data_IF_544792717744
#
_entry.id   IF_544792717744
#
_cell.length_a   1.000
_cell.length_b   1.000
_cell.length_c   1.000
_cell.angle_alpha   90.00
_cell.angle_beta   90.00
_cell.angle_gamma   90.00
#
_symmetry.space_group_name_H-M   'P 1'
#
loop_
_entity.id
_entity.type
_entity.pdbx_description
1 polymer ?
#
# COMPACT_ATOMS: atom_id res chain seq x y z
N UNK A 1 27.83 -10.73 21.05
CA UNK A 1 27.85 -10.38 20.24
C UNK A 1 26.63 -11.41 19.78
N UNK A 2 25.61 -10.90 19.82
CA UNK A 2 24.16 -11.19 19.97
C UNK A 2 23.41 -12.04 18.86
N UNK A 3 22.83 -13.33 19.21
CA UNK A 3 22.00 -13.58 18.18
C UNK A 3 20.85 -13.25 17.11
N UNK A 4 20.91 -11.58 17.47
CA UNK A 4 19.83 -10.76 16.97
C UNK A 4 20.80 -10.19 15.86
N UNK A 5 21.72 -9.83 16.20
CA UNK A 5 22.78 -8.64 15.54
C UNK A 5 23.01 -9.97 14.22
N UNK A 6 22.90 -11.35 14.06
CA UNK A 6 23.18 -12.34 13.22
C UNK A 6 22.11 -12.16 12.44
N UNK A 7 20.96 -12.27 13.19
CA UNK A 7 19.60 -12.51 12.16
C UNK A 7 19.78 -11.04 11.05
N UNK A 8 19.63 -10.52 12.05
CA UNK A 8 19.87 -8.62 11.31
C UNK A 8 20.55 -8.53 10.21
N UNK A 9 21.89 -8.79 10.38
CA UNK A 9 22.92 -9.18 9.46
C UNK A 9 22.77 -10.03 8.40
N UNK A 10 21.69 -11.29 8.24
CA UNK A 10 21.40 -12.06 7.35
C UNK A 10 20.74 -11.57 6.80
N UNK A 11 19.46 -10.70 7.42
CA UNK A 11 18.33 -9.64 6.40
C UNK A 11 19.16 -8.83 5.49
N UNK A 12 20.30 -8.16 6.23
CA UNK A 12 21.16 -7.43 5.05
C UNK A 12 22.13 -7.68 3.60
N UNK A 13 22.32 -9.02 4.24
CA UNK A 13 22.96 -9.42 3.45
C UNK A 13 22.31 -9.90 2.25
N UNK A 14 21.07 -10.19 2.25
CA UNK A 14 19.93 -10.39 1.21
C UNK A 14 19.54 -9.34 0.17
N UNK A 15 19.46 -8.31 0.93
CA UNK A 15 18.96 -7.20 0.83
C UNK A 15 19.28 -5.60 -0.23
N UNK A 16 20.34 -6.40 -0.78
CA UNK A 16 21.50 -5.38 -1.77
C UNK A 16 20.86 -5.21 -3.17
N UNK A 17 19.47 -5.45 -3.14
CA UNK A 17 18.57 -5.14 -4.51
C UNK A 17 16.70 -5.23 -4.67
N UNK A 18 16.55 -5.08 -3.20
CA UNK A 18 14.61 -4.95 -2.57
C UNK A 18 14.60 -4.22 -1.78
N UNK A 19 14.92 -3.35 -1.22
CA UNK A 19 15.12 -2.26 -0.53
C UNK A 19 14.30 -1.16 -0.24
N UNK A 20 14.18 -0.81 -1.39
CA UNK A 20 12.79 -0.10 -1.61
C UNK A 20 11.53 0.01 -1.95
N UNK A 21 10.87 -1.11 -1.52
CA UNK A 21 9.91 -1.26 -1.80
C UNK A 21 8.74 -1.96 -0.49
N UNK A 22 9.57 -2.08 0.82
CA UNK A 22 8.63 -2.25 2.30
C UNK A 22 8.35 -1.61 2.71
N UNK A 23 7.26 -0.33 1.97
CA UNK A 23 6.48 0.85 2.53
C UNK A 23 6.16 0.48 4.04
N UNK A 24 5.73 -0.28 4.62
CA UNK A 24 4.81 -1.05 5.67
C UNK A 24 5.56 -1.51 6.83
N UNK A 25 6.54 -0.90 7.88
CA UNK A 25 6.82 -1.70 9.01
C UNK A 25 5.88 -2.56 9.51
N UNK A 26 4.63 -2.52 9.60
CA UNK A 26 3.65 -3.70 10.04
C UNK A 26 4.04 -5.28 9.56
N UNK A 27 4.21 -5.39 8.32
CA UNK A 27 4.71 -6.40 7.67
C UNK A 27 5.59 -7.29 7.87
N UNK A 28 7.01 -6.48 8.14
CA UNK A 28 7.90 -7.23 8.72
C UNK A 28 7.82 -7.40 9.73
N UNK A 29 7.08 -6.71 11.14
CA UNK A 29 7.18 -7.58 12.32
C UNK A 29 6.01 -8.47 12.53
N UNK A 30 5.23 -8.56 11.37
CA UNK A 30 4.00 -9.99 11.15
C UNK A 30 4.50 -11.06 10.94
N UNK A 31 5.83 -11.02 10.06
CA UNK A 31 6.57 -12.03 9.28
C UNK A 31 7.63 -12.40 10.40
N UNK A 32 7.92 -11.07 11.51
CA UNK A 32 9.26 -11.71 12.60
C UNK A 32 8.38 -12.55 13.37
N UNK A 33 7.12 -12.00 13.83
CA UNK A 33 6.50 -12.44 14.66
C UNK A 33 6.44 -13.99 14.35
N UNK A 34 5.93 -14.41 12.91
CA UNK A 34 5.60 -15.82 12.17
C UNK A 34 6.45 -16.77 12.62
N UNK A 35 8.16 -16.76 12.28
CA UNK A 35 9.03 -16.97 12.31
C UNK A 35 9.60 -17.55 13.89
N UNK A 36 9.13 -16.47 14.82
CA UNK A 36 9.18 -17.22 15.99
C UNK A 36 8.13 -17.75 16.39
N UNK A 37 7.12 -18.07 16.24
CA UNK A 37 6.42 -18.71 16.35
C UNK A 37 6.58 -20.27 15.74
N UNK A 38 7.39 -20.00 14.50
CA UNK A 38 7.49 -21.33 14.10
C UNK A 38 9.00 -21.85 14.61
N UNK A 39 9.70 -21.09 15.21
CA UNK A 39 10.70 -21.69 15.77
C UNK A 39 10.40 -22.05 17.34
N UNK A 40 9.54 -21.73 17.68
CA UNK A 40 9.05 -22.40 18.81
C UNK A 40 8.25 -23.53 19.23
N UNK A 41 7.56 -23.27 18.01
CA UNK A 41 7.00 -24.87 17.52
C UNK A 41 7.76 -26.13 17.13
N UNK A 42 9.27 -25.67 16.43
CA UNK A 42 9.99 -26.70 16.42
C UNK A 42 10.85 -26.50 17.73
N UNK A 43 11.10 -26.03 18.61
CA UNK A 43 11.49 -25.96 19.76
C UNK A 43 10.86 -27.04 20.67
N UNK A 44 9.59 -27.01 20.51
CA UNK A 44 8.81 -27.85 21.44
C UNK A 44 8.22 -29.37 20.40
N UNK A 45 8.77 -29.27 19.33
CA UNK A 45 8.93 -30.72 18.81
C UNK A 45 10.11 -31.58 19.07
N UNK A 46 11.28 -30.78 19.52
CA UNK A 46 12.57 -31.29 20.05
C UNK A 46 12.47 -31.94 21.10
N UNK A 47 11.63 -30.81 22.18
CA UNK A 47 11.63 -31.09 23.03
C UNK A 47 10.82 -32.46 23.79
N UNK A 48 9.45 -32.49 22.86
CA UNK A 48 8.82 -34.17 22.58
C UNK A 48 9.59 -35.34 22.12
N UNK A 49 10.68 -35.34 21.28
CA UNK A 49 11.56 -36.20 20.60
C UNK A 49 12.31 -36.46 22.11
N UNK A 50 12.69 -35.04 22.59
CA UNK A 50 14.07 -35.71 23.79
C UNK A 50 12.59 -36.02 25.01
N UNK A 51 12.47 -36.19 25.57
CA UNK A 51 11.06 -36.47 26.15
C UNK A 51 10.60 -38.49 25.95
N UNK A 52 10.44 -38.28 24.37
CA UNK A 52 10.19 -39.85 24.31
C UNK A 52 11.37 -40.68 24.31
N UNK A 53 12.55 -39.85 24.03
CA UNK A 53 13.98 -40.98 24.08
C UNK A 53 13.98 -41.22 25.57
N UNK A 54 14.57 -40.20 26.85
CA UNK A 54 14.40 -40.65 27.65
C UNK A 54 13.56 -41.59 28.29
N UNK A 55 12.32 -41.99 28.04
CA UNK A 55 10.75 -42.41 28.92
C UNK A 55 11.09 -44.03 27.72
N UNK A 56 11.78 -44.04 26.62
CA UNK A 56 12.33 -45.55 26.10
C UNK A 56 13.64 -45.89 27.11
N UNK A 57 14.83 -45.04 27.15
CA UNK A 57 16.10 -45.50 27.77
C UNK A 57 15.47 -45.66 29.41
N UNK A 58 14.03 -45.43 29.88
CA UNK A 58 13.53 -45.25 31.44
C UNK A 58 13.21 -46.85 31.65
N UNK A 59 12.39 -46.78 30.49
CA UNK A 59 11.85 -48.43 29.98
C UNK A 59 12.79 -49.36 30.03
N UNK A 60 13.83 -49.47 29.43
CA UNK A 60 14.81 -50.20 29.58
C UNK A 60 15.48 -50.31 30.64
N UNK A 61 15.75 -49.43 31.23
CA UNK A 61 16.72 -49.11 32.57
C UNK A 61 15.80 -49.81 33.17
N UNK A 62 14.56 -49.93 33.60
CA UNK A 62 13.51 -50.62 34.53
C UNK A 62 13.38 -52.12 34.23
N UNK A 63 13.22 -52.34 33.28
CA UNK A 63 13.92 -53.80 32.59
C UNK A 63 14.79 -54.47 32.91
N UNK A 64 15.76 -54.17 33.11
CA UNK A 64 17.00 -54.22 33.57
C UNK A 64 17.80 -54.55 35.38
N UNK A 65 16.83 -53.29 35.61
CA UNK A 65 16.81 -53.53 36.75
C UNK A 65 15.88 -54.23 37.58
N UNK A 66 14.95 -54.73 37.17
CA UNK A 66 14.35 -56.35 37.78
C UNK A 66 15.10 -57.38 37.04
N UNK A 67 15.98 -57.42 36.33
CA UNK A 67 16.64 -58.59 35.95
C UNK A 67 17.82 -58.99 36.69
N UNK A 68 18.35 -57.87 36.70
CA UNK A 68 19.24 -57.71 38.34
C UNK A 68 19.05 -58.59 39.61
N UNK A 69 17.89 -58.37 40.24
CA UNK A 69 17.58 -59.32 41.56
C UNK A 69 17.29 -60.82 41.16
N UNK A 70 16.30 -60.93 39.75
CA UNK A 70 15.82 -62.47 39.73
C UNK A 70 17.30 -63.07 39.24
N UNK A 71 18.42 -62.99 38.66
CA UNK A 71 19.28 -63.18 38.60
C UNK A 71 20.32 -63.83 40.03
N UNK A 72 20.42 -62.87 40.80
CA UNK A 72 20.47 -62.87 42.27
C UNK A 72 20.02 -64.37 42.67
N UNK A 73 18.65 -64.48 42.65
CA UNK A 73 17.75 -65.03 43.50
C UNK A 73 18.13 -66.46 42.25
N UNK A 74 18.56 -66.74 41.87
CA UNK A 74 18.98 -67.50 40.58
C UNK A 74 20.14 -68.22 40.81
N UNK A 75 21.07 -67.38 40.85
CA UNK A 75 22.24 -67.60 41.61
C UNK A 75 22.24 -68.09 42.87
N UNK A 76 21.44 -67.92 43.80
CA UNK A 76 21.53 -67.88 44.97
C UNK A 76 20.74 -69.72 45.19
N UNK A 77 19.36 -70.05 44.43
CA UNK A 77 18.68 -71.22 44.47
C UNK A 77 19.70 -72.15 43.86
N UNK A 78 20.55 -71.74 42.35
CA UNK A 78 21.68 -72.57 42.17
C UNK A 78 22.50 -73.52 42.83
N UNK A 79 23.41 -72.13 43.74
CA UNK A 79 24.10 -72.93 44.90
C UNK A 79 23.28 -73.70 46.10
N UNK A 80 22.19 -73.23 46.73
CA UNK A 80 20.89 -74.51 47.22
C UNK A 80 20.91 -75.40 46.41
N UNK A 81 21.04 -76.10 45.54
CA UNK A 81 21.09 -77.11 44.63
C UNK A 81 22.35 -78.02 44.32
N UNK A 82 23.61 -77.06 44.98
CA UNK A 82 25.11 -77.61 44.65
C UNK A 82 25.46 -77.52 42.98
N UNK A 83 24.94 -76.36 42.50
CA UNK A 83 25.00 -76.44 40.83
C UNK A 83 25.58 -74.95 40.67
N UNK A 84 27.00 -75.02 41.11
CA UNK A 84 27.68 -73.94 41.20
C UNK A 84 28.07 -73.38 40.10
N UNK A 85 28.11 -74.35 38.95
CA UNK A 85 28.91 -74.20 37.32
C UNK A 85 27.74 -73.22 36.35
N UNK A 86 26.22 -73.45 37.19
CA UNK A 86 24.62 -72.52 37.54
C UNK A 86 24.75 -71.21 37.71
N UNK A 87 25.51 -71.38 39.00
CA UNK A 87 25.53 -70.26 39.99
C UNK A 87 26.65 -69.19 39.13
N UNK A 88 27.45 -69.98 39.05
CA UNK A 88 28.63 -68.67 38.25
C UNK A 88 28.13 -68.24 36.97
N UNK A 89 27.23 -68.96 36.10
CA UNK A 89 26.95 -68.08 34.79
C UNK A 89 25.43 -67.00 34.85
N UNK A 90 24.85 -67.32 36.39
CA UNK A 90 23.69 -66.34 36.78
C UNK A 90 24.40 -65.49 37.17
N UNK A 91 25.71 -65.44 38.06
CA UNK A 91 26.44 -64.25 38.37
C UNK A 91 27.00 -63.54 37.37
N UNK A 92 27.24 -63.97 36.35
CA UNK A 92 27.74 -63.37 35.11
C UNK A 92 27.35 -62.63 34.57
N UNK A 93 26.19 -62.81 33.81
CA UNK A 93 24.59 -62.31 33.37
C UNK A 93 24.32 -61.19 34.72
N UNK A 94 24.52 -61.58 35.94
CA UNK A 94 23.81 -60.57 36.93
C UNK A 94 24.79 -59.43 36.48
N UNK A 95 26.16 -59.75 36.69
CA UNK A 95 27.49 -59.00 36.63
C UNK A 95 26.87 -57.90 34.73
N UNK A 96 26.83 -58.44 34.23
CA UNK A 96 26.53 -57.82 32.61
C UNK A 96 25.13 -56.81 32.46
N UNK A 97 24.09 -57.38 33.26
CA UNK A 97 23.32 -56.44 33.03
C UNK A 97 23.23 -54.91 34.35
N UNK A 98 23.93 -55.34 35.17
CA UNK A 98 24.36 -54.03 36.13
C UNK A 98 25.46 -53.35 35.82
N UNK A 99 26.23 -53.63 35.03
CA UNK A 99 26.61 -52.82 33.84
C UNK A 99 26.13 -51.82 32.95
N UNK A 100 25.66 -52.86 32.21
CA UNK A 100 24.54 -52.28 30.91
C UNK A 100 23.83 -51.28 31.69
N UNK A 101 22.70 -51.60 32.92
CA UNK A 101 22.15 -50.71 34.18
C UNK A 101 22.92 -49.33 34.60
N UNK A 102 23.89 -49.32 34.64
CA UNK A 102 24.98 -48.42 34.93
C UNK A 102 25.02 -47.25 33.68
N UNK A 103 25.56 -47.77 32.93
CA UNK A 103 25.50 -46.95 31.16
C UNK A 103 24.38 -46.90 30.58
N UNK A 104 23.30 -47.18 31.28
CA UNK A 104 22.01 -46.48 30.81
C UNK A 104 21.17 -45.51 31.93
N UNK A 105 21.80 -45.03 33.73
CA UNK A 105 22.06 -44.25 34.04
C UNK A 105 22.50 -43.04 33.90
N UNK A 106 23.59 -43.26 33.48
CA UNK A 106 24.31 -41.90 32.83
C UNK A 106 23.74 -41.61 31.65
N UNK A 107 23.25 -42.08 30.85
CA UNK A 107 22.36 -41.99 29.01
C UNK A 107 21.44 -40.90 29.99
N UNK A 108 20.50 -41.43 30.93
CA UNK A 108 19.05 -40.85 31.20
C UNK A 108 19.63 -39.46 31.72
N UNK A 109 20.20 -39.16 32.42
CA UNK A 109 20.82 -38.64 33.09
C UNK A 109 21.56 -37.43 32.57
N UNK A 110 21.97 -37.54 31.10
CA UNK A 110 22.55 -37.28 30.21
C UNK A 110 21.01 -36.22 29.32
N UNK A 111 20.42 -36.97 28.66
CA UNK A 111 18.82 -36.87 28.29
C UNK A 111 18.11 -36.15 29.06
N UNK A 112 18.24 -36.33 30.51
CA UNK A 112 17.41 -35.49 31.61
C UNK A 112 17.55 -34.12 31.54
N UNK A 113 18.99 -33.84 31.33
CA UNK A 113 19.56 -32.50 31.63
C UNK A 113 19.35 -31.35 30.58
N UNK A 114 19.49 -32.16 29.14
CA UNK A 114 18.67 -31.70 28.00
C UNK A 114 17.80 -31.13 27.68
N UNK A 115 16.98 -32.50 28.16
CA UNK A 115 15.19 -31.84 28.73
C UNK A 115 15.18 -30.71 29.16
N UNK A 116 15.66 -30.16 30.39
CA UNK A 116 14.95 -29.38 31.35
C UNK A 116 15.93 -27.94 30.50
N UNK A 117 17.06 -28.52 29.91
CA UNK A 117 17.59 -26.91 29.48
C UNK A 117 16.29 -26.35 28.32
N UNK A 118 16.29 -27.35 27.12
CA UNK A 118 15.25 -27.22 26.35
C UNK A 118 14.16 -26.85 26.86
N UNK A 119 13.39 -26.73 27.85
CA UNK A 119 12.19 -26.72 28.81
C UNK A 119 12.44 -25.71 29.44
N UNK A 120 13.68 -25.00 29.29
CA UNK A 120 13.84 -23.30 29.99
C UNK A 120 13.53 -22.48 28.93
N UNK A 121 14.85 -23.07 27.74
CA UNK A 121 14.50 -22.01 26.50
C UNK A 121 13.48 -22.05 25.57
N UNK A 122 12.67 -23.15 26.02
CA UNK A 122 10.92 -22.94 25.33
C UNK A 122 10.02 -21.97 25.88
N UNK A 123 10.63 -21.89 27.11
CA UNK A 123 9.87 -20.97 28.41
C UNK A 123 10.28 -18.96 28.26
N UNK A 124 11.74 -19.36 28.00
CA UNK A 124 12.10 -18.07 27.65
C UNK A 124 11.83 -17.39 26.50
N UNK A 125 11.70 -18.57 25.52
CA UNK A 125 11.33 -17.97 24.15
C UNK A 125 9.65 -17.27 23.77
N UNK A 126 8.97 -18.64 24.31
CA UNK A 126 7.71 -18.28 24.63
C UNK A 126 7.52 -16.50 25.26
N UNK A 127 7.78 -16.66 26.23
CA UNK A 127 7.95 -15.00 26.99
C UNK A 127 8.53 -13.81 26.06
N UNK A 128 9.06 -14.28 25.29
CA UNK A 128 9.57 -12.99 24.33
C UNK A 128 9.05 -12.92 23.21
N UNK A 129 8.09 -13.69 22.41
CA UNK A 129 7.42 -14.02 21.79
C UNK A 129 6.16 -13.16 21.77
N UNK A 130 5.94 -13.33 23.62
CA UNK A 130 4.89 -12.59 23.69
C UNK A 130 4.70 -11.21 23.54
N UNK A 131 6.03 -10.51 24.48
CA UNK A 131 6.55 -9.40 24.54
C UNK A 131 6.36 -9.05 22.96
N UNK A 132 6.98 -9.41 22.32
CA UNK A 132 7.36 -8.99 20.51
C UNK A 132 5.74 -8.65 20.45
N UNK A 133 4.77 -9.81 20.58
CA UNK A 133 3.16 -9.49 20.19
C UNK A 133 3.06 -7.94 20.57
N UNK A 134 3.25 -7.52 21.65
CA UNK A 134 2.67 -6.40 22.16
C UNK A 134 3.69 -5.41 21.66
N UNK A 135 4.93 -5.64 21.31
CA UNK A 135 5.69 -4.38 20.63
C UNK A 135 5.25 -4.30 19.28
N UNK A 136 5.11 -5.29 18.67
CA UNK A 136 4.49 -5.14 17.41
C UNK A 136 2.72 -4.73 17.17
N UNK A 137 2.03 -4.64 18.40
CA UNK A 137 1.29 -3.98 18.16
C UNK A 137 0.90 -2.36 18.38
N UNK A 138 1.84 -2.04 19.62
CA UNK A 138 2.29 -0.65 20.30
C UNK A 138 2.63 0.25 18.46
N UNK A 139 4.08 -0.71 17.94
CA UNK A 139 4.67 0.36 16.65
C UNK A 139 3.74 0.10 15.74
N UNK A 140 2.57 -0.86 15.32
CA UNK A 140 1.58 -0.73 14.35
C UNK A 140 0.59 0.00 14.50
N UNK A 141 0.10 0.61 15.77
CA UNK A 141 -0.47 1.40 16.25
C UNK A 141 0.00 2.67 15.93
N UNK A 142 1.39 3.35 16.33
CA UNK A 142 2.23 4.50 16.11
C UNK A 142 2.15 5.06 15.18
N UNK A 143 2.71 3.03 13.89
CA UNK A 143 2.81 3.87 12.27
C UNK A 143 1.10 4.27 11.82
N UNK A 144 0.19 3.51 12.08
CA UNK A 144 -0.89 4.18 11.74
C UNK A 144 -1.48 5.61 12.19
N UNK A 145 -1.00 5.68 13.05
CA UNK A 145 -1.49 7.17 13.59
C UNK A 145 -0.59 8.30 13.14
N UNK A 146 0.64 8.16 12.90
CA UNK A 146 1.60 8.58 12.20
C UNK A 146 1.15 9.04 10.70
N UNK A 147 1.04 7.86 10.10
CA UNK A 147 0.61 8.06 8.54
C UNK A 147 -1.05 8.89 8.24
N UNK A 148 -1.48 8.69 9.33
CA UNK A 148 -2.79 9.01 9.64
C UNK A 148 -2.65 10.68 9.53
N UNK A 149 -1.53 11.07 10.70
CA UNK A 149 -1.28 12.58 10.91
C UNK A 149 -0.48 13.29 9.52
N UNK A 150 0.28 12.65 8.98
CA UNK A 150 0.74 12.86 7.30
C UNK A 150 -0.19 13.06 6.57
N UNK A 151 -1.24 11.71 6.84
CA UNK A 151 -2.24 12.15 5.66
C UNK A 151 -3.26 13.46 5.43
N UNK A 152 -3.44 13.56 6.80
CA UNK A 152 -4.15 14.91 7.20
C UNK A 152 -3.56 15.93 6.96
N UNK A 153 -2.14 16.08 7.51
CA UNK A 153 -1.13 17.18 7.04
C UNK A 153 -1.60 17.77 5.92
N UNK A 154 -0.96 16.48 5.21
CA UNK A 154 -0.92 16.70 3.59
C UNK A 154 -2.35 17.45 3.03
N UNK A 155 -3.42 16.81 3.07
CA UNK A 155 -4.62 17.34 2.69
C UNK A 155 -5.31 18.91 3.77
N UNK A 156 -4.39 19.35 5.20
CA UNK A 156 -4.54 20.12 5.28
C UNK A 156 -3.64 21.81 4.69
N UNK A 157 -2.74 21.21 4.19
CA UNK A 157 -1.59 22.25 3.73
C UNK A 157 -1.73 22.05 2.18
N UNK A 158 -2.80 21.24 1.53
CA UNK A 158 -2.89 21.30 0.15
C UNK A 158 -2.00 20.93 -0.73
N UNK A 159 -0.74 20.00 -0.13
CA UNK A 159 0.41 19.51 -0.79
C UNK A 159 0.15 18.48 -1.56
N UNK A 160 -1.00 17.50 -1.27
CA UNK A 160 -1.33 16.65 -2.52
C UNK A 160 -1.88 17.76 -3.79
N UNK A 161 -1.80 16.45 -4.51
CA UNK A 161 -1.77 17.05 -6.45
C UNK A 161 -2.98 17.77 -6.26
N UNK A 162 -4.11 17.58 -5.69
CA UNK A 162 -5.93 18.24 -6.10
C UNK A 162 -5.78 19.49 -5.67
N UNK A 163 -5.30 20.09 -4.34
CA UNK A 163 -5.38 20.97 -4.29
C UNK A 163 -4.09 22.24 -4.98
N UNK A 164 -3.13 21.62 -5.73
CA UNK A 164 -2.62 22.02 -6.78
C UNK A 164 -3.58 22.73 -8.54
N UNK A 165 -4.23 21.61 -8.13
CA UNK A 165 -5.54 21.48 -9.37
C UNK A 165 -6.48 22.47 -9.06
N UNK A 166 -6.78 22.84 -7.76
CA UNK A 166 -7.76 23.84 -7.70
C UNK A 166 -6.85 25.07 -7.61
N UNK A 167 -6.00 25.15 -7.28
CA UNK A 167 -5.49 26.54 -7.06
C UNK A 167 -5.09 26.84 -8.75
N UNK A 168 -4.34 26.24 -9.15
CA UNK A 168 -4.62 26.39 -11.00
C UNK A 168 -6.28 26.86 -11.55
N UNK A 169 -7.38 26.51 -11.11
CA UNK A 169 -7.95 26.05 -11.72
C UNK A 169 -8.82 27.38 -11.23
N UNK A 170 -8.68 28.19 -9.94
CA UNK A 170 -9.14 29.63 -9.64
C UNK A 170 -8.26 30.65 -10.32
N UNK A 171 -6.68 30.08 -10.13
CA UNK A 171 -6.27 30.93 -11.43
C UNK A 171 -6.66 31.32 -12.17
N UNK A 172 -6.98 30.59 -13.21
CA UNK A 172 -7.62 30.43 -14.88
C UNK A 172 -8.49 31.18 -14.66
N UNK A 173 -9.51 31.01 -13.58
CA UNK A 173 -11.04 31.81 -13.34
C UNK A 173 -10.81 33.12 -13.13
N UNK A 174 -9.50 33.67 -12.26
CA UNK A 174 -9.01 35.32 -12.03
C UNK A 174 -8.67 35.81 -13.44
N UNK A 175 -7.43 35.09 -14.02
CA UNK A 175 -6.94 35.41 -14.85
C UNK A 175 -8.05 35.68 -16.30
N UNK A 176 -9.18 34.95 -16.27
CA UNK A 176 -10.16 35.14 -17.31
C UNK A 176 -11.23 36.09 -16.92
N UNK A 177 -11.40 36.15 -16.01
CA UNK A 177 -12.33 37.74 -14.77
C UNK A 177 -11.37 39.02 -15.13
N UNK A 178 -9.43 39.32 -15.21
CA UNK A 178 -9.29 40.19 -15.46
C UNK A 178 -9.43 40.34 -16.99
N UNK A 179 -8.78 39.21 -18.00
CA UNK A 179 -9.29 39.34 -19.48
C UNK A 179 -10.27 40.40 -19.92
N UNK A 180 -11.56 39.84 -18.89
CA UNK A 180 -12.93 40.34 -18.84
C UNK A 180 -12.67 41.94 -18.57
N UNK A 181 -12.30 42.24 -17.63
CA UNK A 181 -12.01 43.64 -17.09
C UNK A 181 -11.35 44.36 -17.91
N UNK A 182 -9.98 43.86 -18.39
CA UNK A 182 -9.58 44.57 -19.32
C UNK A 182 -10.37 45.47 -20.00
N UNK A 183 -10.94 44.12 -21.68
CA UNK A 183 -11.79 43.96 -22.55
C UNK A 183 -13.15 44.94 -21.93
N UNK A 184 -13.47 45.22 -21.19
CA UNK A 184 -14.44 46.21 -20.70
C UNK A 184 -13.95 47.88 -20.74
N UNK A 185 -13.35 47.64 -20.11
CA UNK A 185 -12.02 48.88 -19.65
C UNK A 185 -11.52 49.48 -20.94
N UNK A 186 -11.65 48.53 -22.58
CA UNK A 186 -10.91 48.94 -23.82
C UNK A 186 -12.13 48.78 -24.39
N UNK A 187 -13.43 48.30 -24.20
CA UNK A 187 -14.61 49.10 -24.68
C UNK A 187 -15.03 50.37 -24.06
N UNK A 188 -14.72 50.60 -23.37
CA UNK A 188 -15.50 51.84 -22.41
C UNK A 188 -14.46 52.94 -22.93
N UNK A 189 -13.59 52.56 -22.51
CA UNK A 189 -12.30 53.95 -23.53
C UNK A 189 -12.61 54.05 -24.94
N UNK A 190 -13.22 52.47 -25.90
CA UNK A 190 -14.01 52.95 -27.55
C UNK A 190 -15.36 53.74 -27.38
N UNK A 191 -16.06 53.91 -26.41
CA UNK A 191 -17.03 54.39 -25.99
C UNK A 191 -16.78 55.78 -25.68
N UNK A 192 -15.91 55.91 -25.15
CA UNK A 192 -15.61 57.60 -24.49
C UNK A 192 -14.69 58.03 -25.60
N UNK A 193 -13.79 57.13 -26.64
CA UNK A 193 -12.89 57.70 -27.43
C UNK A 193 -13.99 58.34 -28.79
N UNK A 194 -15.06 58.00 -28.82
CA UNK A 194 -15.82 57.95 -29.68
C UNK A 194 -15.72 57.06 -30.71
N UNK A 195 -15.48 55.77 -30.95
CA UNK A 195 -15.11 55.04 -32.14
C UNK A 195 -15.96 53.43 -32.12
N UNK A 196 -16.72 53.88 -30.77
CA UNK A 196 -18.06 52.93 -31.02
C UNK A 196 -19.18 53.20 -31.26
N UNK A 197 -18.77 54.97 -32.58
CA UNK A 197 -20.30 55.21 -33.01
C UNK A 197 -19.69 55.79 -34.10
N UNK A 198 -19.00 55.07 -35.03
CA UNK A 198 -18.40 56.02 -35.99
C UNK A 198 -18.36 54.65 -37.27
N UNK A 199 -19.16 54.25 -38.08
CA UNK A 199 -19.00 53.66 -39.24
C UNK A 199 -19.89 51.82 -39.66
N UNK A 200 -20.68 52.15 -40.28
CA UNK A 200 -20.81 51.42 -41.80
C UNK A 200 -21.41 50.29 -42.04
N UNK A 201 -22.46 49.81 -41.50
CA UNK A 201 -23.52 48.97 -41.47
C UNK A 201 -24.82 48.26 -41.58
N UNK A 202 -25.12 49.76 -41.24
CA UNK A 202 -26.80 49.50 -40.82
C UNK A 202 -27.54 50.82 -41.32
N UNK A 203 -26.67 51.52 -42.27
CA UNK A 203 -27.44 52.42 -43.52
C UNK A 203 -27.38 52.02 -44.89
N UNK A 204 -27.16 50.99 -44.97
CA UNK A 204 -27.55 50.40 -46.07
C UNK A 204 -28.97 49.45 -46.57
N UNK A 205 -29.24 48.77 -45.45
CA UNK A 205 -30.50 47.81 -45.31
C UNK A 205 -31.63 48.79 -45.36
N UNK A 206 -31.36 50.17 -44.44
CA UNK A 206 -32.24 51.18 -43.80
C UNK A 206 -32.82 52.03 -45.36
N UNK A 207 -32.02 52.73 -45.72
CA UNK A 207 -31.81 53.35 -47.08
C UNK A 207 -32.38 52.63 -47.91
N UNK A 208 -32.34 51.02 -48.02
CA UNK A 208 -32.81 50.18 -49.53
C UNK A 208 -34.20 49.66 -49.31
N UNK A 209 -34.91 49.89 -48.09
CA UNK A 209 -36.30 49.70 -47.24
C UNK A 209 -37.02 51.21 -47.69
N UNK A 210 -36.36 52.11 -47.49
CA UNK A 210 -36.88 53.66 -47.71
C UNK A 210 -37.08 53.72 -49.27
N UNK A 211 -36.15 53.43 -50.05
CA UNK A 211 -36.26 53.31 -51.34
C UNK A 211 -37.32 52.61 -52.73
N UNK A 212 -37.03 51.44 -52.20
CA UNK A 212 -38.41 50.54 -52.09
C UNK A 212 -40.17 51.22 -52.04
N UNK A 213 -39.77 51.56 -50.36
CA UNK A 213 -40.97 52.38 -50.03
C UNK A 213 -41.71 53.70 -50.74
N UNK A 214 -40.34 54.48 -51.21
CA UNK A 214 -40.42 55.79 -52.01
C UNK A 214 -40.52 55.44 -53.84
N UNK A 215 -40.29 54.31 -54.19
CA UNK A 215 -40.33 53.88 -55.37
C UNK A 215 -41.81 53.69 -55.73
N UNK A 216 -42.92 52.91 -54.76
CA UNK A 216 -43.92 52.28 -55.10
C UNK A 216 -44.78 53.66 -54.62
N UNK A 217 -44.46 54.98 -53.68
CA UNK A 217 -45.56 55.65 -53.33
C UNK A 217 -45.15 56.83 -54.66
N UNK A 218 -43.87 57.09 -55.08
CA UNK A 218 -43.86 57.84 -56.16
C UNK A 218 -44.44 57.40 -57.81
N UNK A 219 -44.13 55.88 -57.84
CA UNK A 219 -45.33 55.24 -59.04
C UNK A 219 -46.81 55.96 -58.68
N UNK A 220 -47.37 55.44 -57.78
CA UNK A 220 -48.78 56.01 -57.12
C UNK A 220 -48.84 57.40 -57.45
N UNK A 221 -48.01 58.51 -57.28
CA UNK A 221 -47.82 60.00 -57.26
C UNK A 221 -47.89 60.40 -58.67
N UNK A 222 -47.28 59.72 -59.58
CA UNK A 222 -46.93 59.59 -61.27
C UNK A 222 -48.24 59.31 -61.72
N UNK A 223 -48.75 58.22 -61.43
CA UNK A 223 -50.13 57.28 -62.17
C UNK A 223 -51.09 58.83 -62.09
N UNK A 224 -51.39 59.14 -60.86
CA UNK A 224 -52.20 60.74 -60.24
C UNK A 224 -52.16 61.79 -61.20
N UNK A 225 -50.28 61.71 -61.01
CA UNK A 225 -50.79 63.33 -62.28
C UNK A 225 -50.61 63.24 -63.70
N UNK A 226 -50.38 61.93 -64.03
CA UNK A 226 -50.96 61.81 -65.81
C UNK A 226 -51.68 62.02 -66.17
N UNK A 227 -52.91 61.77 -65.02
CA UNK A 227 -54.62 61.72 -65.00
C UNK A 227 -54.54 63.51 -65.04
N UNK A 228 -54.02 64.52 -64.51
CA UNK A 228 -54.49 65.66 -64.02
C UNK A 228 -53.45 66.97 -65.30
N UNK A 229 -52.75 66.84 -66.30
CA UNK A 229 -51.98 67.51 -66.59
C UNK A 229 -52.62 67.41 -68.10
N UNK A 230 -52.90 68.66 -69.06
CA UNK A 230 -53.38 69.28 -70.27
C UNK A 230 -52.68 69.26 -71.30
N UNK A 231 -52.78 69.25 -72.53
CA UNK A 231 -52.12 69.32 -73.59
C UNK A 231 -51.53 70.96 -74.00
N UNK A 232 -50.16 70.85 -74.76
CA UNK A 232 -50.01 72.21 -75.87
C UNK A 232 -48.58 71.74 -76.48
N UNK A 233 -48.35 72.19 -77.97
CA UNK A 233 -47.27 72.39 -78.76
C UNK A 233 -47.18 73.76 -78.88
N UNK A 234 -46.60 74.14 -79.77
CA UNK A 234 -44.90 73.76 -80.45
C UNK A 234 -44.49 75.04 -80.47
N UNK A 235 -42.79 75.02 -81.04
CA UNK A 235 -41.66 75.86 -81.67
C UNK A 235 -40.77 76.85 -81.39
N UNK A 236 -39.76 77.62 -82.26
CA UNK A 236 -38.86 77.00 -83.11
C UNK A 236 -37.57 78.38 -83.27
N UNK A 237 -36.40 77.68 -83.10
CA UNK A 237 -35.27 78.41 -84.59
C UNK A 237 -35.02 80.15 -84.41
N UNK A 238 -33.96 80.81 -84.20
CA UNK A 238 -32.73 80.29 -85.64
C UNK A 238 -31.41 80.94 -84.63
N UNK A 239 -30.47 80.39 -85.51
CA UNK A 239 -29.39 80.83 -86.76
C UNK A 239 -28.51 81.95 -86.29
N UNK A 240 -27.02 82.13 -86.52
CA UNK A 240 -26.18 81.60 -88.13
C UNK A 240 -24.90 81.86 -87.91
N UNK A 241 -23.75 81.13 -88.29
CA UNK A 241 -22.73 81.78 -89.47
C UNK A 241 -21.43 80.95 -89.33
N UNK A 242 -21.14 79.73 -90.71
CA UNK A 242 -20.30 80.46 -91.23
C UNK A 242 -18.93 80.21 -90.53
N UNK A 243 -17.62 79.71 -91.61
CA UNK A 243 -16.84 79.24 -92.64
C UNK A 243 -16.56 77.55 -92.45
N UNK A 244 -16.18 77.21 -93.30
CA UNK A 244 -15.98 76.60 -94.94
C UNK A 244 -16.40 75.65 -94.92
#
# INVERSE_FOLDING_TARGET
MGLLSRVLMLLRIKSNSALDSVEDPRQVLDYAYSQQQEMLRKLRGGLVEVATAKQQLSRQSQLLAERVPALEDQARRAVEHGREDLARVALERKHSAAAELEGLGRQLAEVADEERKLGVAERQLASRIEEFRIHREVVSAKYSAAHAHVSISEAITGVSGELAELGMAVGRAEEKTDRLRARASAIDALIESGTLGANQAGDSIEAELRRLSTADAVESELAALLELAPKRLPGRVPAEKEES
#
